data_IF_433311942647
#
_entry.id   IF_433311942647
#
_cell.length_a   1.000
_cell.length_b   1.000
_cell.length_c   1.000
_cell.angle_alpha   90.00
_cell.angle_beta   90.00
_cell.angle_gamma   90.00
#
_symmetry.space_group_name_H-M   'P 1'
#
loop_
_entity.id
_entity.type
_entity.pdbx_description
1 polymer ?
#
# COMPACT_ATOMS: atom_id res chain seq x y z
N UNK A 1 -17.74 -20.68 -29.34
CA UNK A 1 -18.30 -19.24 -28.62
C UNK A 1 -17.21 -19.27 -28.02
N UNK A 2 -17.02 -17.99 -28.92
CA UNK A 2 -15.43 -17.66 -28.13
C UNK A 2 -15.35 -17.19 -26.17
N UNK A 3 -14.16 -17.39 -25.81
CA UNK A 3 -13.89 -16.87 -24.32
C UNK A 3 -14.85 -15.61 -24.14
N UNK A 4 -14.41 -14.82 -25.04
CA UNK A 4 -15.24 -13.54 -24.83
C UNK A 4 -16.99 -13.13 -25.01
N UNK A 5 -17.30 -13.97 -25.68
CA UNK A 5 -19.04 -14.53 -25.93
C UNK A 5 -19.27 -15.54 -24.49
N UNK A 6 -18.58 -16.50 -23.74
CA UNK A 6 -18.80 -16.72 -22.66
C UNK A 6 -18.68 -16.10 -21.46
N UNK A 7 -17.67 -14.82 -21.44
CA UNK A 7 -17.57 -13.70 -20.97
C UNK A 7 -18.14 -13.36 -20.69
N UNK A 8 -18.93 -12.86 -22.00
CA UNK A 8 -20.49 -11.55 -22.66
C UNK A 8 -21.52 -12.28 -22.07
N UNK A 9 -21.24 -13.60 -22.15
CA UNK A 9 -22.92 -14.32 -21.70
C UNK A 9 -22.85 -14.74 -20.24
N UNK A 10 -21.57 -14.78 -19.19
CA UNK A 10 -21.66 -14.73 -17.65
C UNK A 10 -21.91 -13.31 -17.61
N UNK A 11 -21.76 -12.20 -18.03
CA UNK A 11 -21.58 -10.87 -17.62
C UNK A 11 -23.14 -10.47 -18.04
N UNK A 12 -23.34 -10.78 -18.94
CA UNK A 12 -24.84 -10.59 -20.13
C UNK A 12 -26.16 -11.55 -18.96
N UNK A 13 -25.40 -12.60 -17.89
CA UNK A 13 -26.78 -13.14 -16.89
C UNK A 13 -26.39 -12.26 -16.24
N UNK A 14 -25.46 -12.06 -15.59
CA UNK A 14 -25.06 -11.38 -14.42
C UNK A 14 -25.88 -9.58 -14.42
N UNK A 15 -26.09 -8.96 -15.70
CA UNK A 15 -26.67 -8.02 -16.16
C UNK A 15 -28.34 -7.60 -16.21
N UNK A 16 -28.86 -9.00 -16.13
CA UNK A 16 -29.92 -9.13 -16.04
C UNK A 16 -31.10 -8.87 -15.11
N UNK A 17 -30.19 -8.59 -14.16
CA UNK A 17 -30.65 -7.77 -12.72
C UNK A 17 -30.96 -6.58 -12.45
N UNK A 18 -30.60 -5.79 -13.51
CA UNK A 18 -30.78 -4.47 -13.14
C UNK A 18 -31.71 -3.66 -14.43
N UNK A 19 -32.79 -2.49 -13.96
CA UNK A 19 -33.16 -1.70 -15.39
C UNK A 19 -32.25 -0.65 -15.34
N UNK A 20 -31.91 -0.30 -16.32
CA UNK A 20 -31.21 0.87 -16.71
C UNK A 20 -31.33 2.40 -15.83
N UNK A 21 -30.49 2.67 -14.83
CA UNK A 21 -30.11 4.02 -14.75
C UNK A 21 -28.99 4.82 -15.76
N UNK A 22 -29.64 5.54 -16.64
CA UNK A 22 -29.26 6.33 -17.75
C UNK A 22 -27.71 7.52 -17.18
N UNK A 23 -26.79 6.84 -17.14
CA UNK A 23 -25.25 8.29 -17.22
C UNK A 23 -25.04 8.30 -18.20
N UNK A 24 -25.26 9.69 -18.84
CA UNK A 24 -24.44 10.15 -19.84
C UNK A 24 -23.30 10.24 -19.83
N UNK A 25 -22.31 9.84 -21.13
CA UNK A 25 -21.11 10.10 -20.96
C UNK A 25 -20.41 11.50 -21.95
N UNK A 26 -19.30 12.34 -21.52
CA UNK A 26 -19.09 13.42 -22.18
C UNK A 26 -17.97 13.05 -22.99
N UNK A 27 -17.68 13.87 -24.30
CA UNK A 27 -17.00 12.68 -25.49
C UNK A 27 -15.32 13.20 -25.67
N UNK A 28 -14.95 13.81 -24.67
CA UNK A 28 -13.70 14.82 -24.98
C UNK A 28 -12.63 14.67 -23.43
N UNK A 29 -11.72 13.63 -23.33
CA UNK A 29 -11.28 13.75 -22.10
C UNK A 29 -9.61 12.85 -21.87
N UNK A 30 -8.43 12.98 -22.64
CA UNK A 30 -7.64 12.58 -22.55
C UNK A 30 -6.85 12.61 -21.18
N UNK A 31 -6.92 11.80 -20.55
CA UNK A 31 -5.68 11.27 -19.51
C UNK A 31 -4.79 9.66 -19.57
N UNK A 32 -3.85 10.34 -19.06
CA UNK A 32 -2.53 9.82 -19.16
C UNK A 32 -2.61 9.47 -17.92
N UNK A 33 -2.05 7.65 -17.70
CA UNK A 33 -1.86 7.29 -16.06
C UNK A 33 -2.33 6.10 -15.78
N UNK A 34 -0.43 5.46 -15.72
CA UNK A 34 -0.68 3.58 -15.57
C UNK A 34 -0.88 3.91 -13.84
N UNK A 35 -2.07 3.37 -13.00
CA UNK A 35 -1.18 2.78 -11.72
C UNK A 35 -2.37 2.02 -11.22
N UNK A 36 -2.47 0.95 -10.90
CA UNK A 36 -3.08 0.04 -10.13
C UNK A 36 -2.97 0.37 -8.81
N UNK A 37 -3.47 1.11 -8.03
CA UNK A 37 -3.93 1.64 -6.95
C UNK A 37 -4.29 0.39 -5.85
N UNK A 38 -3.64 -0.92 -6.02
CA UNK A 38 -3.50 -1.88 -5.05
C UNK A 38 -3.23 -1.13 -3.64
N UNK A 39 -4.18 -1.33 -2.59
CA UNK A 39 -3.72 -1.03 -1.49
C UNK A 39 -2.11 -1.91 -1.09
N UNK A 40 -0.97 -1.05 -0.35
CA UNK A 40 0.02 -1.54 -0.03
C UNK A 40 0.13 -2.93 0.19
N UNK A 41 -0.05 -3.74 -0.38
CA UNK A 41 0.00 -5.43 0.17
C UNK A 41 1.28 -5.97 -1.11
N UNK A 42 2.14 -5.85 -0.02
CA UNK A 42 3.51 -6.96 -1.00
C UNK A 42 3.08 -8.07 -1.04
N UNK A 43 2.26 -8.19 -2.22
CA UNK A 43 1.76 -9.62 -3.01
C UNK A 43 3.16 -10.42 -2.82
N UNK A 44 4.00 -11.03 -2.36
CA UNK A 44 5.00 -11.97 -2.38
C UNK A 44 4.08 -12.84 -3.64
N UNK A 45 3.79 -13.15 -5.04
CA UNK A 45 3.72 -14.33 -5.55
C UNK A 45 4.36 -15.49 -4.92
N UNK A 46 4.84 -16.23 -4.28
CA UNK A 46 5.29 -17.69 -4.03
C UNK A 46 4.40 -18.53 -4.50
N UNK A 47 5.48 -19.39 -5.27
CA UNK A 47 5.06 -20.68 -6.09
C UNK A 47 4.39 -21.29 -4.84
N UNK A 48 3.61 -22.27 -4.87
CA UNK A 48 2.92 -23.22 -3.92
C UNK A 48 3.65 -23.94 -3.32
N UNK A 49 4.94 -24.66 -4.14
CA UNK A 49 6.38 -25.11 -3.74
C UNK A 49 7.48 -24.59 -2.76
N UNK A 50 7.14 -22.89 -2.60
CA UNK A 50 8.08 -22.44 -1.92
C UNK A 50 8.10 -22.29 -0.31
N UNK A 51 7.32 -22.98 0.33
CA UNK A 51 6.90 -22.89 2.01
C UNK A 51 7.99 -23.24 2.32
N UNK A 52 9.87 -23.66 1.91
CA UNK A 52 10.49 -24.20 2.51
C UNK A 52 11.81 -23.16 2.92
N UNK A 53 11.08 -21.90 2.49
CA UNK A 53 12.11 -21.03 2.51
C UNK A 53 12.18 -20.09 3.71
N UNK A 54 12.48 -19.96 4.95
CA UNK A 54 12.26 -19.41 6.16
C UNK A 54 13.58 -19.60 6.67
N UNK A 55 14.62 -19.80 5.90
CA UNK A 55 16.37 -19.65 6.39
C UNK A 55 17.10 -19.01 5.62
N UNK A 56 16.82 -18.82 4.60
CA UNK A 56 17.87 -18.35 3.55
C UNK A 56 17.96 -16.55 3.43
N UNK A 57 17.50 -16.08 4.04
CA UNK A 57 17.82 -14.51 4.11
C UNK A 57 18.21 -14.05 5.11
N UNK A 58 18.35 -15.05 6.23
CA UNK A 58 18.92 -14.74 7.03
C UNK A 58 20.64 -15.24 6.90
N UNK A 59 20.33 -16.51 5.61
CA UNK A 59 22.07 -16.63 5.03
C UNK A 59 22.36 -15.90 3.98
N UNK A 60 21.42 -14.81 3.67
CA UNK A 60 22.50 -13.96 2.45
C UNK A 60 22.95 -12.67 3.50
N UNK A 61 21.73 -12.49 4.65
CA UNK A 61 22.31 -11.52 5.50
C UNK A 61 23.65 -12.12 6.04
N UNK A 62 23.95 -13.26 6.68
CA UNK A 62 25.05 -13.96 7.34
C UNK A 62 25.89 -13.96 6.07
N UNK A 63 25.84 -13.76 4.58
CA UNK A 63 26.82 -14.14 3.67
C UNK A 63 27.60 -12.76 3.44
N UNK A 64 26.73 -11.76 3.68
CA UNK A 64 26.82 -10.31 3.41
C UNK A 64 27.72 -9.70 4.71
N UNK A 65 27.25 -10.15 5.72
CA UNK A 65 28.13 -9.80 7.16
C UNK A 65 29.54 -10.71 6.95
N UNK A 66 29.24 -11.68 6.69
CA UNK A 66 30.81 -12.67 6.83
C UNK A 66 31.96 -11.91 5.70
N UNK A 67 31.25 -11.85 4.47
CA UNK A 67 32.12 -11.60 3.63
C UNK A 67 32.58 -9.86 3.68
N UNK A 68 32.46 -8.73 4.75
CA UNK A 68 32.63 -7.77 5.20
C UNK A 68 33.85 -7.77 6.23
N UNK A 69 34.26 -9.13 6.56
CA UNK A 69 35.29 -9.36 7.84
C UNK A 69 37.25 -9.29 7.18
N UNK A 70 37.54 -8.07 7.84
CA UNK A 70 38.47 -6.95 8.09
C UNK A 70 39.40 -5.98 8.19
N UNK A 71 38.50 -5.07 7.43
CA UNK A 71 38.46 -3.68 7.75
C UNK A 71 37.60 -2.29 7.21
N UNK A 72 36.19 -2.63 8.87
CA UNK A 72 35.15 -2.44 8.47
C UNK A 72 35.05 -0.82 8.86
N UNK A 73 34.75 0.38 8.39
CA UNK A 73 34.36 1.30 9.08
C UNK A 73 33.73 1.58 10.28
N UNK A 74 34.05 2.33 11.38
CA UNK A 74 32.88 2.34 12.77
C UNK A 74 31.31 2.45 12.21
N UNK A 75 31.07 3.43 11.12
CA UNK A 75 29.88 3.23 10.54
C UNK A 75 29.57 1.92 9.66
N UNK A 76 29.87 1.59 9.23
CA UNK A 76 29.88 -0.14 9.15
C UNK A 76 29.25 -0.99 10.22
N UNK A 77 29.66 -1.36 11.44
CA UNK A 77 30.12 -1.72 12.17
C UNK A 77 28.96 -1.73 12.90
N UNK A 78 28.21 -0.41 13.20
CA UNK A 78 27.20 0.40 13.65
C UNK A 78 25.45 -0.01 12.68
N UNK A 79 25.98 -0.03 11.43
CA UNK A 79 24.97 -0.23 10.77
C UNK A 79 24.58 -1.98 10.81
N UNK A 80 25.78 -2.64 10.65
CA UNK A 80 25.85 -4.66 10.45
C UNK A 80 25.09 -4.51 12.60
N UNK A 81 24.90 -3.47 13.09
CA UNK A 81 24.44 -3.55 14.95
C UNK A 81 23.14 -3.84 14.81
N UNK A 82 22.23 -3.12 13.97
CA UNK A 82 20.71 -2.86 14.24
C UNK A 82 19.99 -4.55 14.02
N UNK A 83 19.07 -4.80 14.64
CA UNK A 83 18.82 -6.24 14.18
C UNK A 83 17.76 -6.46 13.13
N UNK A 84 17.72 -7.35 12.81
CA UNK A 84 16.65 -7.45 11.25
C UNK A 84 16.24 -9.06 11.31
N UNK A 85 14.96 -8.56 11.88
CA UNK A 85 14.27 -9.82 12.59
C UNK A 85 13.62 -10.67 11.15
N UNK A 86 13.67 -11.95 10.89
CA UNK A 86 13.25 -12.76 9.70
C UNK A 86 12.02 -13.40 9.93
N UNK A 87 10.79 -14.19 10.17
CA UNK A 87 9.82 -12.58 9.67
C UNK A 87 9.89 -11.84 10.69
N UNK A 88 9.42 -10.25 10.27
CA UNK A 88 8.95 -9.56 11.28
C UNK A 88 8.15 -10.05 12.21
N UNK A 89 7.49 -8.95 13.43
CA UNK A 89 6.66 -9.01 13.77
C UNK A 89 5.33 -8.51 13.22
N UNK A 90 5.58 -7.67 12.23
CA UNK A 90 4.10 -7.72 11.35
C UNK A 90 4.01 -8.80 10.29
N UNK A 91 5.04 -9.26 9.68
CA UNK A 91 5.00 -10.04 8.73
C UNK A 91 4.46 -11.53 9.31
N UNK A 92 4.83 -12.08 10.27
CA UNK A 92 3.95 -13.41 10.82
C UNK A 92 2.63 -12.76 11.19
N UNK A 93 2.39 -11.76 11.62
CA UNK A 93 0.69 -11.06 12.22
C UNK A 93 0.10 -10.97 10.97
N UNK A 94 0.58 -10.51 9.67
CA UNK A 94 -0.13 -10.95 8.19
C UNK A 94 -0.06 -12.63 7.74
N UNK A 95 1.07 -13.25 7.72
CA UNK A 95 0.86 -13.84 7.24
C UNK A 95 0.02 -15.44 8.30
N UNK A 96 -0.20 -15.08 9.44
CA UNK A 96 -1.05 -15.44 10.41
C UNK A 96 -2.67 -15.05 9.73
N UNK A 97 -2.92 -14.14 10.03
CA UNK A 97 -4.46 -13.81 9.56
C UNK A 97 -4.86 -14.39 8.01
N UNK A 98 -4.10 -14.26 7.15
CA UNK A 98 -4.58 -14.53 6.09
C UNK A 98 -4.02 -15.82 5.60
N UNK A 99 -3.42 -16.50 6.29
CA UNK A 99 -3.43 -17.85 6.11
C UNK A 99 -4.65 -18.64 7.32
N UNK A 100 -5.30 -17.77 7.76
CA UNK A 100 -6.47 -18.67 8.41
C UNK A 100 -7.39 -18.24 7.86
N UNK A 101 -8.00 -16.50 7.18
CA UNK A 101 -8.69 -16.65 5.81
C UNK A 101 -8.66 -17.51 4.89
N UNK A 102 -7.50 -17.89 4.46
CA UNK A 102 -7.52 -19.39 3.55
C UNK A 102 -7.79 -20.89 3.68
N UNK A 103 -7.64 -20.75 4.75
CA UNK A 103 -7.59 -22.33 5.36
C UNK A 103 -9.10 -22.39 5.80
N UNK A 104 -9.82 -21.50 6.25
CA UNK A 104 -11.25 -21.51 6.53
C UNK A 104 -12.34 -21.34 5.08
N UNK A 105 -11.66 -20.89 4.51
CA UNK A 105 -12.48 -20.95 2.91
C UNK A 105 -12.07 -22.44 2.46
N UNK A 106 -10.80 -22.84 2.03
CA UNK A 106 -10.85 -24.18 1.99
C UNK A 106 -11.81 -25.26 2.47
N UNK A 107 -12.57 -24.94 3.39
CA UNK A 107 -12.73 -25.76 4.39
C UNK A 107 -14.54 -25.35 4.18
N UNK A 108 -14.79 -24.48 3.31
CA UNK A 108 -16.15 -23.91 3.17
C UNK A 108 -16.25 -23.24 5.03
N UNK A 109 -16.21 -22.84 5.86
CA UNK A 109 -16.22 -22.25 6.73
C UNK A 109 -16.57 -20.67 6.81
N UNK A 110 -17.49 -20.48 6.07
CA UNK A 110 -18.17 -18.98 6.08
C UNK A 110 -18.78 -18.46 6.94
N UNK A 111 -19.58 -19.13 7.75
CA UNK A 111 -20.27 -18.52 9.51
C UNK A 111 -18.66 -18.12 9.80
N UNK A 112 -17.72 -19.25 10.33
CA UNK A 112 -17.07 -18.74 11.19
C UNK A 112 -16.01 -17.52 10.83
N UNK A 113 -15.33 -17.61 9.42
CA UNK A 113 -15.25 -16.44 9.05
C UNK A 113 -15.94 -15.19 8.86
N UNK A 114 -16.66 -15.03 8.91
CA UNK A 114 -17.65 -13.69 9.06
C UNK A 114 -17.99 -13.51 10.30
N UNK A 115 -17.99 -14.61 11.37
CA UNK A 115 -17.90 -13.60 12.58
C UNK A 115 -16.83 -13.13 12.97
N UNK A 116 -15.38 -14.07 12.46
CA UNK A 116 -14.36 -13.79 12.83
C UNK A 116 -13.56 -12.08 12.55
N UNK A 117 -14.37 -11.74 11.41
CA UNK A 117 -13.99 -10.86 10.49
C UNK A 117 -15.17 -9.27 11.36
N UNK A 118 -16.40 -9.95 11.77
CA UNK A 118 -16.99 -9.48 12.50
C UNK A 118 -16.38 -8.89 13.74
N UNK A 119 -16.03 -9.07 14.35
CA UNK A 119 -15.07 -9.20 16.08
C UNK A 119 -14.23 -8.49 15.52
N UNK A 120 -13.14 -8.72 14.56
CA UNK A 120 -12.29 -8.10 14.18
C UNK A 120 -12.30 -6.94 14.06
N UNK A 121 -13.49 -6.31 12.85
CA UNK A 121 -13.85 -4.76 12.57
C UNK A 121 -14.50 -4.01 13.49
N UNK A 122 -15.28 -5.09 14.50
CA UNK A 122 -15.67 -4.20 15.32
C UNK A 122 -14.74 -3.41 16.47
N UNK A 123 -14.01 -4.65 17.22
CA UNK A 123 -12.90 -4.43 17.95
C UNK A 123 -11.81 -3.26 17.49
N UNK A 124 -11.85 -2.87 15.78
CA UNK A 124 -10.46 -2.04 15.32
C UNK A 124 -9.48 -2.92 15.44
N UNK A 125 -9.35 -4.13 15.48
CA UNK A 125 -7.82 -5.32 15.55
C UNK A 125 -7.41 -5.16 14.66
N UNK A 126 -6.04 -4.78 14.79
CA UNK A 126 -4.86 -4.17 14.00
C UNK A 126 -3.64 -5.25 14.24
N UNK A 127 -2.27 -5.58 13.31
CA UNK A 127 -1.46 -5.53 13.50
C UNK A 127 -0.43 -5.34 14.50
N UNK A 128 0.23 -5.65 14.23
CA UNK A 128 2.23 -4.80 15.62
C UNK A 128 2.19 -3.62 14.45
N UNK A 129 1.93 -3.57 13.22
CA UNK A 129 2.59 -2.54 12.07
C UNK A 129 0.97 -1.90 11.69
N UNK A 130 -0.06 -1.96 12.40
CA UNK A 130 -0.82 -1.15 11.97
C UNK A 130 -2.29 -1.63 11.01
N UNK A 131 -1.98 -2.82 10.48
CA UNK A 131 -2.97 -3.33 9.63
C UNK A 131 -4.21 -3.99 10.03
N UNK A 132 -5.58 -3.59 9.72
CA UNK A 132 -6.63 -4.18 9.69
C UNK A 132 -6.44 -5.70 10.18
N UNK A 133 -7.18 -6.50 10.82
CA UNK A 133 -7.21 -7.72 11.11
C UNK A 133 -8.20 -8.41 10.10
N UNK A 134 -9.39 -7.34 10.34
CA UNK A 134 -10.35 -8.17 9.17
C UNK A 134 -10.21 -7.73 7.88
N UNK A 135 -9.72 -7.27 6.93
CA UNK A 135 -8.86 -6.82 6.04
C UNK A 135 -8.29 -7.64 5.65
N UNK A 136 -7.17 -8.57 6.34
CA UNK A 136 -6.36 -9.51 6.28
C UNK A 136 -7.36 -10.83 6.47
N UNK A 137 -8.36 -10.65 6.89
CA UNK A 137 -9.05 -12.26 6.83
C UNK A 137 -9.77 -12.44 5.58
N UNK A 138 -10.49 -11.31 5.30
CA UNK A 138 -10.97 -11.04 4.09
C UNK A 138 -10.06 -11.65 2.56
N UNK A 139 -8.91 -11.14 2.65
CA UNK A 139 -7.85 -10.85 1.82
C UNK A 139 -7.49 -12.58 1.62
N UNK A 140 -7.21 -13.09 2.26
CA UNK A 140 -7.11 -14.63 2.55
C UNK A 140 -8.20 -15.31 2.40
N UNK A 141 -9.20 -15.20 2.75
CA UNK A 141 -10.53 -16.03 2.14
C UNK A 141 -11.21 -15.86 0.71
N UNK A 142 -10.42 -14.80 -0.33
CA UNK A 142 -10.60 -14.64 -1.59
C UNK A 142 -8.90 -15.08 -2.37
N UNK A 143 -8.33 -15.13 -1.65
CA UNK A 143 -6.62 -15.77 -1.85
C UNK A 143 -6.46 -16.39 -2.54
N UNK A 144 -7.18 -17.73 -2.96
CA UNK A 144 -7.01 -18.50 -3.98
C UNK A 144 -7.55 -18.32 -5.42
N UNK A 145 -8.80 -17.94 -4.97
CA UNK A 145 -9.64 -17.57 -6.29
C UNK A 145 -9.22 -16.19 -7.33
N UNK A 146 -8.78 -15.39 -6.20
CA UNK A 146 -7.85 -14.15 -6.89
C UNK A 146 -6.72 -14.23 -7.69
N UNK A 147 -5.92 -14.88 -7.16
CA UNK A 147 -4.44 -15.80 -7.40
C UNK A 147 -4.68 -16.88 -8.81
N UNK A 148 -5.75 -17.26 -9.00
CA UNK A 148 -6.06 -17.78 -9.92
C UNK A 148 -6.14 -17.27 -11.37
N UNK A 149 -7.19 -16.88 -10.96
CA UNK A 149 -7.53 -15.50 -11.77
C UNK A 149 -5.78 -14.73 -12.98
N UNK A 150 -5.76 -14.48 -11.93
CA UNK A 150 -4.59 -13.17 -11.66
C UNK A 150 -3.35 -14.32 -12.90
N UNK A 151 -2.72 -15.41 -12.16
CA UNK A 151 -2.34 -15.87 -12.95
C UNK A 151 -2.27 -16.40 -14.86
N UNK A 152 -3.77 -16.86 -14.68
CA UNK A 152 -4.33 -16.60 -15.83
C UNK A 152 -4.40 -15.17 -16.91
N UNK A 153 -4.66 -14.21 -16.05
CA UNK A 153 -4.45 -13.19 -16.93
C UNK A 153 -3.24 -12.29 -16.90
N UNK A 154 -1.92 -13.26 -16.95
CA UNK A 154 -0.41 -12.92 -16.64
C UNK A 154 -0.26 -12.04 -17.94
N UNK A 155 -0.81 -12.44 -19.23
CA UNK A 155 -0.22 -12.15 -20.83
C UNK A 155 -1.16 -10.94 -20.73
N UNK A 156 -2.64 -10.89 -20.11
CA UNK A 156 -3.94 -10.07 -20.50
C UNK A 156 -4.62 -11.07 -21.66
N UNK A 157 -4.01 -12.09 -22.02
CA UNK A 157 -5.02 -12.75 -22.90
C UNK A 157 -4.68 -14.17 -22.74
N UNK A 158 -5.65 -14.73 -21.41
CA UNK A 158 -6.14 -15.76 -20.81
C UNK A 158 -6.12 -17.08 -21.95
N UNK A 159 -5.57 -18.55 -22.03
CA UNK A 159 -6.00 -19.39 -22.44
C UNK A 159 -7.27 -19.61 -22.58
N UNK A 160 -7.60 -20.46 -23.64
CA UNK A 160 -9.16 -20.66 -24.03
C UNK A 160 -9.68 -21.66 -23.30
N UNK A 161 -9.24 -22.48 -22.46
CA UNK A 161 -9.69 -23.51 -21.61
C UNK A 161 -9.64 -22.67 -20.17
N UNK A 162 -8.83 -21.44 -19.70
CA UNK A 162 -8.16 -21.17 -18.54
C UNK A 162 -9.94 -21.23 -17.65
N UNK A 163 -9.98 -21.54 -16.03
CA UNK A 163 -11.19 -22.02 -15.64
C UNK A 163 -11.36 -20.32 -15.16
N UNK A 164 -11.33 -19.53 -16.12
CA UNK A 164 -11.41 -17.88 -15.20
C UNK A 164 -12.87 -17.65 -14.30
N UNK A 165 -13.74 -18.35 -14.82
CA UNK A 165 -14.67 -17.89 -13.70
C UNK A 165 -15.21 -18.65 -12.83
N UNK A 166 -14.43 -20.26 -12.68
CA UNK A 166 -15.45 -21.40 -11.85
C UNK A 166 -14.74 -20.97 -10.32
N UNK A 167 -13.72 -20.09 -9.87
CA UNK A 167 -13.52 -19.68 -8.20
C UNK A 167 -14.61 -18.16 -8.58
N UNK A 168 -15.13 -17.51 -9.09
CA UNK A 168 -15.43 -16.60 -8.86
C UNK A 168 -16.85 -16.94 -8.39
N UNK A 169 -17.67 -17.53 -9.72
CA UNK A 169 -18.53 -18.44 -9.46
C UNK A 169 -19.31 -19.15 -8.21
N UNK A 170 -18.27 -19.57 -7.70
CA UNK A 170 -18.65 -20.61 -6.20
C UNK A 170 -18.34 -19.54 -5.53
N UNK A 171 -17.89 -18.50 -5.61
CA UNK A 171 -17.82 -17.13 -3.99
C UNK A 171 -19.48 -16.44 -4.68
N UNK A 172 -19.61 -16.18 -5.70
CA UNK A 172 -21.07 -15.83 -5.95
C UNK A 172 -22.06 -17.39 -5.33
N UNK A 173 -21.78 -18.41 -5.42
CA UNK A 173 -22.93 -19.52 -4.51
C UNK A 173 -23.05 -19.26 -2.85
N UNK A 174 -21.49 -19.04 -2.41
CA UNK A 174 -21.26 -18.50 -1.35
C UNK A 174 -22.22 -17.33 -0.56
N UNK A 175 -22.15 -16.04 -1.77
CA UNK A 175 -22.90 -15.04 -1.44
C UNK A 175 -24.55 -15.20 -1.46
N UNK A 176 -25.06 -16.46 -2.59
CA UNK A 176 -26.51 -16.26 -2.46
C UNK A 176 -26.94 -17.27 -1.28
N UNK A 177 -26.47 -17.70 -0.81
CA UNK A 177 -26.28 -18.94 0.70
C UNK A 177 -26.88 -17.82 1.85
N UNK A 178 -25.69 -16.53 1.41
CA UNK A 178 -25.60 -15.41 2.78
C UNK A 178 -26.17 -14.25 2.43
N UNK A 179 -27.44 -14.07 1.61
CA UNK A 179 -26.98 -12.63 1.36
C UNK A 179 -27.36 -11.54 2.25
N UNK A 180 -27.57 -11.55 3.38
CA UNK A 180 -27.58 -10.44 4.39
C UNK A 180 -26.53 -10.38 5.00
N UNK A 181 -25.27 -11.24 4.72
CA UNK A 181 -24.07 -11.11 5.68
C UNK A 181 -23.01 -9.86 4.55
N UNK A 182 -22.85 -9.17 5.39
CA UNK A 182 -21.96 -7.86 4.95
C UNK A 182 -21.12 -8.50 5.22
N UNK A 183 -19.93 -9.29 5.94
CA UNK A 183 -18.77 -9.50 5.45
C UNK A 183 -18.68 -10.74 4.95
N UNK A 184 -19.15 -11.38 4.46
CA UNK A 184 -19.51 -12.33 2.92
C UNK A 184 -19.41 -11.77 2.19
N UNK A 185 -20.59 -10.65 2.12
CA UNK A 185 -20.56 -9.78 1.01
C UNK A 185 -19.37 -8.70 0.46
N UNK A 186 -18.40 -8.58 1.88
CA UNK A 186 -17.46 -7.92 1.08
C UNK A 186 -16.50 -8.83 0.25
N UNK A 187 -16.31 -9.92 1.24
CA UNK A 187 -14.78 -10.94 0.58
C UNK A 187 -15.29 -10.98 -0.98
N UNK A 188 -16.80 -11.12 -1.27
CA UNK A 188 -17.16 -11.53 -2.40
C UNK A 188 -17.11 -10.29 -3.10
N UNK A 189 -17.61 -8.89 -3.50
CA UNK A 189 -17.16 -7.78 -4.27
C UNK A 189 -15.77 -7.33 -3.86
N UNK A 190 -14.92 -7.77 -3.03
CA UNK A 190 -13.45 -7.26 -3.32
C UNK A 190 -12.54 -8.47 -4.10
N UNK A 191 -13.22 -9.79 -3.97
CA UNK A 191 -12.95 -10.53 -5.04
C UNK A 191 -12.98 -10.65 -6.14
N UNK A 192 -14.15 -9.41 -6.65
CA UNK A 192 -15.26 -8.52 -7.80
C UNK A 192 -13.60 -7.55 -8.32
N UNK A 193 -13.60 -6.34 -7.38
CA UNK A 193 -12.31 -5.99 -7.51
C UNK A 193 -11.30 -6.24 -8.14
N UNK A 194 -10.97 -7.12 -7.38
CA UNK A 194 -9.06 -7.65 -7.37
C UNK A 194 -9.34 -8.74 -8.53
N UNK A 195 -10.38 -8.96 -9.42
CA UNK A 195 -10.15 -9.64 -10.60
C UNK A 195 -10.55 -8.76 -11.50
N UNK A 196 -10.98 -7.45 -11.74
CA UNK A 196 -11.27 -6.46 -12.41
C UNK A 196 -9.33 -5.82 -12.91
N UNK A 197 -9.29 -5.66 -11.42
CA UNK A 197 -8.27 -4.96 -11.66
C UNK A 197 -6.51 -6.21 -12.46
N UNK A 198 -7.09 -7.66 -12.21
CA UNK A 198 -6.64 -8.19 -13.35
C UNK A 198 -6.77 -7.85 -14.47
N UNK A 199 -7.95 -8.23 -14.81
CA UNK A 199 -8.37 -7.44 -16.53
C UNK A 199 -7.86 -6.16 -17.18
N UNK A 200 -7.79 -5.33 -16.35
CA UNK A 200 -7.34 -3.97 -16.28
C UNK A 200 -5.54 -4.08 -16.32
N UNK A 201 -5.30 -4.81 -16.11
CA UNK A 201 -3.73 -4.65 -15.63
C UNK A 201 -3.44 -3.47 -15.38
N UNK A 202 -2.10 -3.48 -15.49
CA UNK A 202 -1.23 -2.36 -15.52
C UNK A 202 -0.76 -1.07 -16.01
N UNK A 203 -1.41 -1.52 -17.46
CA UNK A 203 -0.55 -0.44 -18.48
C UNK A 203 -1.53 0.64 -19.14
N UNK A 204 -1.08 1.92 -19.93
CA UNK A 204 -1.97 3.03 -19.76
C UNK A 204 -3.33 2.33 -19.93
N UNK A 205 -4.32 4.04 -19.85
CA UNK A 205 -5.64 3.18 -20.25
C UNK A 205 -5.80 2.72 -21.54
N UNK A 206 -4.95 3.50 -22.69
CA UNK A 206 -5.55 3.67 -24.43
C UNK A 206 -4.44 1.86 -24.67
N UNK A 207 -3.81 1.23 -23.95
CA UNK A 207 -3.40 0.15 -24.45
C UNK A 207 -4.37 -1.24 -24.16
N UNK A 208 -5.23 -0.72 -23.08
CA UNK A 208 -6.17 -1.74 -22.19
C UNK A 208 -7.37 -1.89 -23.88
N UNK A 209 -7.31 -3.54 -23.78
CA UNK A 209 -8.12 -3.81 -24.91
C UNK A 209 -9.82 -3.63 -24.50
N UNK A 210 -10.48 -3.39 -25.56
CA UNK A 210 -11.69 -2.94 -25.19
C UNK A 210 -12.47 -4.38 -24.29
N UNK A 211 -12.06 -5.81 -24.22
CA UNK A 211 -12.77 -6.71 -23.85
C UNK A 211 -12.30 -6.57 -22.44
N UNK A 212 -10.66 -6.49 -22.34
CA UNK A 212 -10.48 -6.09 -20.75
C UNK A 212 -11.05 -5.30 -20.28
N UNK A 213 -11.28 -4.18 -20.82
CA UNK A 213 -12.23 -3.00 -20.21
C UNK A 213 -13.93 -3.09 -19.47
N UNK A 214 -13.97 -4.01 -20.78
CA UNK A 214 -15.42 -4.53 -20.43
C UNK A 214 -15.73 -5.34 -19.43
N UNK A 215 -14.54 -6.18 -19.23
CA UNK A 215 -14.37 -7.45 -18.15
C UNK A 215 -14.25 -6.75 -16.84
N UNK A 216 -13.04 -5.88 -16.79
CA UNK A 216 -12.95 -4.82 -15.32
C UNK A 216 -14.59 -4.00 -15.31
N UNK A 217 -15.05 -3.30 -16.03
CA UNK A 217 -16.38 -2.60 -15.97
C UNK A 217 -17.55 -3.39 -15.49
N UNK A 218 -17.46 -4.90 -15.70
CA UNK A 218 -18.85 -5.48 -15.40
C UNK A 218 -18.05 -6.55 -13.74
N UNK A 219 -16.92 -6.44 -13.52
CA UNK A 219 -16.63 -6.88 -11.92
C UNK A 219 -16.97 -5.69 -10.98
N UNK A 220 -16.29 -4.48 -11.94
CA UNK A 220 -16.84 -3.22 -10.71
C UNK A 220 -18.69 -2.59 -10.72
N UNK A 221 -19.07 -3.27 -11.30
CA UNK A 221 -20.29 -2.93 -11.85
C UNK A 221 -21.20 -4.45 -10.73
N UNK A 222 -20.89 -5.72 -10.45
CA UNK A 222 -21.28 -6.36 -9.54
C UNK A 222 -21.08 -6.15 -8.33
N UNK A 223 -19.77 -5.90 -8.04
CA UNK A 223 -18.81 -5.34 -6.75
C UNK A 223 -19.93 -4.35 -6.22
N UNK A 224 -20.54 -3.28 -7.20
CA UNK A 224 -21.16 -2.15 -6.95
C UNK A 224 -22.54 -2.71 -6.02
N UNK A 225 -23.06 -3.65 -6.87
CA UNK A 225 -24.60 -4.15 -6.97
C UNK A 225 -24.26 -4.78 -5.07
N UNK A 226 -23.00 -5.48 -5.10
CA UNK A 226 -23.26 -6.29 -3.74
C UNK A 226 -22.89 -5.19 -2.58
N UNK A 227 -22.06 -4.36 -2.61
CA UNK A 227 -22.33 -3.51 -1.92
C UNK A 227 -23.28 -2.44 -1.36
N UNK A 228 -24.06 -2.26 -2.67
CA UNK A 228 -25.11 -1.22 -2.15
C UNK A 228 -26.36 -1.56 -1.27
N UNK A 229 -26.47 -2.48 -1.15
CA UNK A 229 -27.04 -3.37 -0.06
C UNK A 229 -26.83 -3.20 1.46
N UNK A 230 -25.79 -2.54 1.67
CA UNK A 230 -25.31 -2.33 3.09
C UNK A 230 -24.85 -1.45 3.41
N UNK A 231 -25.00 -0.40 4.28
CA UNK A 231 -24.89 0.74 4.93
C UNK A 231 -23.29 0.72 6.11
N UNK A 232 -22.33 1.20 5.61
CA UNK A 232 -21.22 1.08 6.81
C UNK A 232 -21.31 1.42 7.77
N UNK A 233 -21.87 2.38 7.98
CA UNK A 233 -22.21 3.48 9.00
C UNK A 233 -22.99 2.97 10.08
N UNK A 234 -24.36 2.34 9.64
CA UNK A 234 -25.25 1.70 10.49
C UNK A 234 -24.93 0.33 11.15
N UNK A 235 -23.88 -0.51 10.14
CA UNK A 235 -23.33 -1.42 10.42
C UNK A 235 -22.22 -1.12 11.60
N UNK A 236 -21.49 -0.18 11.41
CA UNK A 236 -20.33 0.30 12.39
C UNK A 236 -18.88 -0.50 12.20
N UNK A 237 -19.31 -0.50 10.65
CA UNK A 237 -17.93 -1.85 9.35
C UNK A 237 -16.88 -0.65 8.82
N UNK A 238 -16.34 -0.17 9.47
CA UNK A 238 -14.88 0.33 8.31
C UNK A 238 -14.37 -0.68 7.45
N UNK A 239 -14.28 -2.02 7.72
CA UNK A 239 -13.81 -3.07 6.06
C UNK A 239 -15.03 -2.47 5.19
N UNK A 240 -16.41 -2.56 5.53
CA UNK A 240 -17.09 -2.34 4.10
C UNK A 240 -17.29 -0.46 3.72
N UNK A 241 -16.73 0.27 4.78
CA UNK A 241 -16.27 1.57 3.83
C UNK A 241 -14.96 1.09 3.20
N UNK A 242 -14.04 0.85 3.70
CA UNK A 242 -12.91 0.21 2.90
C UNK A 242 -13.25 0.21 1.29
N UNK A 243 -14.09 -1.60 1.21
CA UNK A 243 -14.63 -1.80 -0.24
C UNK A 243 -15.21 -0.67 -0.81
N UNK A 244 -16.28 -0.28 0.05
CA UNK A 244 -16.68 1.22 -0.86
C UNK A 244 -15.74 1.94 -1.55
N UNK A 245 -14.11 2.77 -0.51
CA UNK A 245 -13.56 3.87 -0.97
C UNK A 245 -12.76 2.74 -2.37
N UNK A 246 -12.33 1.38 -2.18
CA UNK A 246 -11.38 0.86 -3.22
C UNK A 246 -12.53 0.59 -4.51
N UNK A 247 -13.69 0.54 -4.43
CA UNK A 247 -14.77 0.34 -5.36
C UNK A 247 -14.93 1.65 -5.83
N UNK A 248 -15.54 3.12 -5.74
CA UNK A 248 -15.12 4.39 -5.78
C UNK A 248 -14.00 4.68 -6.59
N UNK A 249 -13.12 4.58 -6.22
CA UNK A 249 -11.35 4.40 -6.72
C UNK A 249 -11.55 3.67 -8.21
N UNK A 250 -12.14 2.89 -8.51
CA UNK A 250 -12.10 2.01 -10.12
C UNK A 250 -13.49 2.47 -11.31
N UNK A 251 -14.33 3.45 -9.98
CA UNK A 251 -15.71 3.83 -11.07
C UNK A 251 -15.03 5.42 -11.43
N UNK A 252 -15.97 6.25 -12.71
CA UNK A 252 -15.90 7.37 -12.98
C UNK A 252 -16.71 8.06 -11.78
N UNK A 253 -16.77 8.47 -10.48
CA UNK A 253 -17.22 9.06 -9.95
C UNK A 253 -17.11 10.57 -9.45
N UNK A 254 -17.83 11.40 -9.04
CA UNK A 254 -17.72 12.77 -8.77
C UNK A 254 -16.96 12.66 -7.70
N UNK A 255 -15.72 13.71 -7.90
CA UNK A 255 -14.66 13.73 -6.84
C UNK A 255 -15.63 14.65 -5.21
N UNK A 256 -16.75 14.83 -5.50
CA UNK A 256 -17.40 14.92 -3.87
C UNK A 256 -17.83 13.42 -3.23
N UNK A 257 -18.08 12.48 -4.26
CA UNK A 257 -18.48 10.59 -3.79
C UNK A 257 -16.93 10.30 -2.93
N UNK A 258 -16.27 10.61 -4.06
CA UNK A 258 -14.70 10.01 -3.38
C UNK A 258 -14.44 10.44 -1.85
N UNK A 259 -14.55 11.60 -1.56
CA UNK A 259 -14.39 12.83 -0.76
C UNK A 259 -15.35 11.70 0.47
N UNK A 260 -16.80 11.99 0.21
CA UNK A 260 -17.91 11.51 1.03
C UNK A 260 -17.34 9.85 1.77
N UNK A 261 -16.93 8.95 0.39
CA UNK A 261 -16.55 7.59 0.99
C UNK A 261 -15.51 7.57 2.10
N UNK A 262 -14.35 8.35 1.68
CA UNK A 262 -13.46 8.58 2.15
C UNK A 262 -13.69 9.37 3.90
N UNK A 263 -14.49 10.63 3.57
CA UNK A 263 -14.86 10.66 5.16
C UNK A 263 -15.23 9.28 6.31
N UNK A 264 -16.53 8.62 5.58
CA UNK A 264 -17.02 7.57 6.29
C UNK A 264 -16.20 6.92 6.59
N UNK A 265 -15.42 6.46 5.80
CA UNK A 265 -14.37 5.09 6.27
C UNK A 265 -12.77 5.52 7.77
N UNK A 266 -12.91 6.73 7.44
CA UNK A 266 -11.56 7.49 7.80
C UNK A 266 -12.45 8.18 9.81
N UNK A 267 -13.67 8.11 9.20
CA UNK A 267 -14.47 8.08 10.65
C UNK A 267 -14.99 6.65 11.53
N UNK A 268 -14.75 6.00 10.72
CA UNK A 268 -15.34 4.68 11.20
C UNK A 268 -13.79 4.15 12.12
N UNK A 269 -12.84 4.18 11.12
CA UNK A 269 -11.31 3.78 11.97
C UNK A 269 -10.10 4.88 11.49
N UNK A 270 -10.57 6.21 12.31
CA UNK A 270 -9.39 7.12 12.42
C UNK A 270 -7.74 6.85 12.89
N UNK A 271 -7.79 5.57 12.98
CA UNK A 271 -6.40 5.41 13.78
C UNK A 271 -5.52 4.36 12.22
N UNK A 272 -6.50 4.44 11.12
CA UNK A 272 -6.10 3.73 10.07
C UNK A 272 -5.17 4.34 8.91
N UNK A 273 -3.92 4.62 9.06
CA UNK A 273 -2.84 5.29 8.24
C UNK A 273 -3.11 4.85 7.09
N UNK A 274 -3.68 3.57 6.34
CA UNK A 274 -3.59 3.47 4.75
C UNK A 274 -5.23 4.28 4.79
N UNK A 275 -6.31 3.95 4.93
CA UNK A 275 -7.09 5.16 4.94
C UNK A 275 -6.90 6.29 4.26
N UNK A 276 -5.95 7.20 5.16
CA UNK A 276 -5.81 8.28 5.07
C UNK A 276 -4.72 8.49 3.71
N UNK A 277 -3.55 7.60 3.09
CA UNK A 277 -2.60 7.49 2.41
C UNK A 277 -3.43 7.07 1.19
N UNK A 278 -4.38 6.31 0.90
CA UNK A 278 -5.20 6.04 -0.01
C UNK A 278 -5.76 7.47 -0.54
N UNK A 279 -6.75 8.14 0.28
CA UNK A 279 -7.35 8.92 0.04
C UNK A 279 -6.48 10.09 -0.91
N UNK A 280 -5.53 10.39 0.01
CA UNK A 280 -4.35 11.73 -0.94
C UNK A 280 -4.35 11.43 -1.79
N UNK A 281 -3.96 9.49 -2.93
CA UNK A 281 -3.07 9.24 -3.59
C UNK A 281 -4.80 9.22 -4.82
N UNK A 282 -5.96 9.34 -3.77
CA UNK A 282 -7.37 9.52 -5.19
C UNK A 282 -7.50 10.93 -5.09
N UNK A 283 -7.19 11.66 -4.94
CA UNK A 283 -7.43 13.27 -4.72
C UNK A 283 -6.16 13.64 -5.76
N UNK A 284 -5.88 13.05 -6.92
CA UNK A 284 -4.90 13.53 -7.23
C UNK A 284 -5.62 13.73 -9.13
N UNK A 285 -5.18 14.24 -9.82
CA UNK A 285 -6.01 14.86 -11.19
C UNK A 285 -6.44 13.28 -12.27
N UNK A 286 -5.28 12.47 -12.35
CA UNK A 286 -5.24 11.24 -12.66
C UNK A 286 -6.70 9.91 -12.43
N UNK A 287 -6.67 10.55 -11.33
CA UNK A 287 -8.78 9.52 -10.83
C UNK A 287 -9.78 10.29 -11.22
N UNK A 288 -9.68 11.32 -10.08
CA UNK A 288 -11.44 12.23 -9.94
C UNK A 288 -11.02 13.58 -9.24
N UNK A 289 -10.33 14.40 -8.51
CA UNK A 289 -9.28 14.93 -7.47
C UNK A 289 -8.88 16.40 -8.76
N UNK A 290 -8.23 17.30 -7.53
CA UNK A 290 -7.15 18.21 -7.92
C UNK A 290 -6.08 18.48 -7.10
N UNK A 291 -5.26 18.92 -7.43
CA UNK A 291 -4.48 19.71 -6.32
C UNK A 291 -4.79 20.44 -5.09
N UNK A 292 -5.47 21.45 -5.58
CA UNK A 292 -6.45 22.12 -4.63
C UNK A 292 -7.38 21.31 -3.43
N UNK A 293 -8.25 20.24 -4.29
CA UNK A 293 -8.67 19.61 -3.58
C UNK A 293 -7.99 18.79 -2.38
N UNK A 294 -6.51 18.45 -2.91
CA UNK A 294 -5.79 17.43 -2.27
C UNK A 294 -5.32 18.16 -0.95
N UNK A 295 -4.72 19.83 -1.04
CA UNK A 295 -4.54 20.60 -0.42
C UNK A 295 -5.68 20.63 0.62
N UNK A 296 -6.76 20.83 0.10
CA UNK A 296 -7.79 21.19 1.09
C UNK A 296 -8.68 20.16 2.24
N UNK A 297 -8.37 18.72 1.66
CA UNK A 297 -8.92 17.93 2.13
C UNK A 297 -7.62 17.39 3.46
N UNK A 298 -6.45 17.30 3.01
CA UNK A 298 -5.18 17.08 3.98
C UNK A 298 -5.37 18.24 5.22
N UNK A 299 -5.41 19.47 5.23
CA UNK A 299 -5.65 20.28 6.29
C UNK A 299 -6.93 19.94 6.71
N UNK A 300 -8.42 19.87 6.06
CA UNK A 300 -9.09 19.31 7.10
C UNK A 300 -9.47 17.90 7.88
N UNK A 301 -8.77 17.17 7.20
CA UNK A 301 -8.48 15.85 7.83
C UNK A 301 -7.60 16.32 8.97
N UNK A 302 -6.48 16.71 8.87
CA UNK A 302 -5.22 16.71 9.66
C UNK A 302 -5.93 17.77 11.39
N UNK A 303 -7.02 18.67 10.78
CA UNK A 303 -7.58 19.42 11.62
C UNK A 303 -8.79 18.59 12.26
N UNK A 304 -9.86 17.89 11.62
CA UNK A 304 -10.49 17.06 12.12
C UNK A 304 -9.94 15.47 13.15
N UNK A 305 -9.01 15.53 12.88
CA UNK A 305 -8.49 14.02 13.49
C UNK A 305 -6.83 14.79 14.34
N UNK A 306 -7.14 15.53 14.55
CA UNK A 306 -5.51 16.14 15.54
C UNK A 306 -5.70 15.83 16.46
N UNK A 307 -6.70 15.36 17.44
CA UNK A 307 -6.27 14.35 18.64
C UNK A 307 -5.38 13.31 18.30
N UNK A 308 -5.33 12.05 17.23
CA UNK A 308 -5.59 11.12 16.77
C UNK A 308 -4.08 11.33 16.08
N UNK A 309 -3.91 12.05 14.71
CA UNK A 309 -2.58 12.01 14.41
C UNK A 309 -1.82 13.54 14.54
N UNK A 310 -2.30 14.49 15.13
CA UNK A 310 -1.79 16.02 15.00
C UNK A 310 -1.64 16.43 13.84
N UNK A 311 -0.17 17.18 13.58
CA UNK A 311 -0.02 17.40 11.96
C UNK A 311 0.22 16.21 11.30
N UNK A 312 0.62 14.91 11.58
CA UNK A 312 0.34 13.68 10.75
C UNK A 312 -0.42 13.18 9.70
N UNK A 313 -1.72 13.21 10.20
CA UNK A 313 -3.33 13.63 9.19
C UNK A 313 -2.71 14.17 7.99
N UNK A 314 -2.18 15.46 7.99
CA UNK A 314 -1.99 16.06 6.43
C UNK A 314 -0.53 14.70 6.17
N UNK A 315 0.31 15.14 6.79
CA UNK A 315 1.41 13.69 6.12
C UNK A 315 1.33 12.86 5.85
N UNK A 316 0.23 11.80 6.38
CA UNK A 316 -0.44 10.78 6.01
C UNK A 316 -1.57 10.73 4.57
N UNK A 317 -1.84 12.17 4.46
CA UNK A 317 -2.73 12.04 3.15
C UNK A 317 -2.05 12.50 2.03
N UNK A 318 -0.85 12.97 2.61
CA UNK A 318 -0.40 13.77 1.53
C UNK A 318 1.00 12.46 1.01
N UNK A 319 1.48 11.65 1.78
CA UNK A 319 2.41 10.56 1.85
C UNK A 319 2.44 10.27 0.10
N UNK A 320 1.25 9.68 -0.18
CA UNK A 320 1.49 8.45 -1.65
C UNK A 320 1.13 9.59 -2.59
N UNK A 321 0.68 10.53 -2.67
CA UNK A 321 0.50 11.57 -3.57
C UNK A 321 2.05 12.32 -4.04
N UNK A 322 2.42 12.71 -3.01
CA UNK A 322 3.86 13.48 -3.52
C UNK A 322 4.72 12.62 -4.20
N UNK A 323 4.99 11.41 -3.73
CA UNK A 323 5.94 10.37 -4.40
C UNK A 323 5.42 9.99 -5.46
N UNK A 324 4.14 10.21 -5.79
CA UNK A 324 3.49 9.63 -7.14
C UNK A 324 3.61 10.76 -8.37
N UNK A 325 3.72 12.05 -8.32
CA UNK A 325 2.90 13.14 -8.90
C UNK A 325 4.10 14.53 -8.28
N UNK A 326 4.95 14.83 -9.70
CA UNK A 326 5.57 16.11 -8.99
C UNK A 326 4.81 17.76 -9.05
N UNK A 327 3.78 17.53 -9.11
CA UNK A 327 2.97 19.09 -9.10
C UNK A 327 2.50 18.58 -8.07
N UNK A 328 2.02 17.81 -7.22
CA UNK A 328 1.73 17.76 -6.08
C UNK A 328 2.86 17.63 -5.23
N UNK A 329 3.66 17.54 -5.63
CA UNK A 329 4.67 17.51 -4.50
C UNK A 329 5.65 18.73 -4.60
N UNK A 330 5.61 19.98 -5.52
CA UNK A 330 5.86 20.73 -5.60
C UNK A 330 4.76 22.22 -5.14
N UNK A 331 3.89 21.94 -4.42
CA UNK A 331 2.64 22.16 -4.18
C UNK A 331 2.77 22.32 -2.30
N UNK A 332 3.29 21.23 -1.85
CA UNK A 332 3.51 20.58 -0.69
C UNK A 332 3.86 21.87 0.33
N UNK A 333 2.92 22.08 1.41
CA UNK A 333 3.64 22.77 2.94
C UNK A 333 4.46 21.72 3.20
N UNK A 334 5.88 21.96 2.44
CA UNK A 334 7.20 20.99 3.50
C UNK A 334 7.10 21.68 4.85
N UNK A 335 7.11 22.52 5.68
CA UNK A 335 7.42 22.48 7.22
C UNK A 335 5.99 21.78 8.10
N UNK A 336 5.06 21.40 7.43
CA UNK A 336 3.90 21.07 8.10
C UNK A 336 4.19 19.66 7.59
N UNK A 337 4.35 18.99 6.64
CA UNK A 337 4.40 17.72 5.75
C UNK A 337 5.25 16.95 7.31
N UNK A 338 7.04 17.68 7.40
CA UNK A 338 8.20 17.04 8.25
C UNK A 338 7.71 17.36 9.59
N UNK A 339 6.85 18.14 10.31
CA UNK A 339 6.35 17.87 11.28
C UNK A 339 5.54 16.88 11.53
N UNK A 340 4.61 16.74 10.42
CA UNK A 340 3.51 15.57 10.87
C UNK A 340 4.55 14.50 10.64
N UNK A 341 5.16 14.26 10.05
CA UNK A 341 6.37 13.09 10.08
C UNK A 341 7.08 12.62 11.48
N UNK A 342 6.77 13.36 12.02
CA UNK A 342 7.44 13.52 13.42
C UNK A 342 6.35 13.33 14.44
N UNK A 343 5.24 13.68 14.68
CA UNK A 343 3.48 13.23 14.82
C UNK A 343 3.04 11.74 14.49
N UNK A 344 3.23 11.09 13.43
CA UNK A 344 3.48 9.88 13.22
C UNK A 344 4.52 9.02 13.77
N UNK A 345 5.70 9.51 14.24
CA UNK A 345 6.86 8.75 14.48
C UNK A 345 6.75 8.81 16.22
N UNK A 346 5.79 9.64 16.66
CA UNK A 346 5.73 9.96 18.35
C UNK A 346 4.64 9.39 18.65
N UNK A 347 3.91 8.89 17.88
CA UNK A 347 2.13 8.20 18.37
C UNK A 347 2.05 7.07 17.85
N UNK A 348 3.11 6.28 16.10
CA UNK A 348 3.28 5.30 15.71
C UNK A 348 4.63 4.29 16.15
N UNK A 349 5.02 3.99 16.84
CA UNK A 349 6.28 3.54 17.47
C UNK A 349 6.67 1.91 17.29
N UNK A 350 5.83 1.12 16.46
CA UNK A 350 6.48 0.23 15.74
C UNK A 350 7.36 0.56 14.89
N UNK A 351 8.12 -0.70 14.66
CA UNK A 351 9.05 -0.76 13.80
C UNK A 351 8.89 -0.92 12.49
N UNK A 352 7.37 -1.35 12.38
CA UNK A 352 7.34 -1.05 10.27
C UNK A 352 7.05 0.22 10.12
N UNK A 353 6.51 0.86 10.84
CA UNK A 353 6.12 2.83 11.11
C UNK A 353 7.14 3.27 10.23
N UNK A 354 8.35 2.95 11.22
CA UNK A 354 9.61 3.57 11.65
C UNK A 354 10.41 3.33 10.16
N UNK A 355 10.40 1.73 10.02
CA UNK A 355 11.04 1.49 8.74
C UNK A 355 10.78 2.14 7.17
N UNK A 356 9.14 2.18 7.04
CA UNK A 356 8.45 2.60 6.04
C UNK A 356 8.77 4.32 6.00
N UNK A 357 8.82 5.16 6.82
CA UNK A 357 9.27 6.69 7.08
C UNK A 357 10.72 6.41 6.59
N UNK A 358 11.28 6.04 7.35
CA UNK A 358 12.69 5.86 6.81
C UNK A 358 13.07 5.78 5.60
N UNK A 359 12.60 4.66 4.93
CA UNK A 359 12.61 3.94 3.74
C UNK A 359 12.14 4.94 2.27
N UNK A 360 10.95 5.79 3.01
CA UNK A 360 10.66 6.27 2.29
C UNK A 360 10.88 7.92 1.73
N UNK A 361 11.74 8.18 2.83
CA UNK A 361 12.81 9.48 2.81
C UNK A 361 13.72 9.50 1.97
N UNK A 362 14.26 8.23 2.82
CA UNK A 362 16.22 7.66 1.79
C UNK A 362 15.39 7.10 0.65
N UNK A 363 14.76 6.43 0.04
CA UNK A 363 14.26 5.86 -1.37
C UNK A 363 13.87 6.53 -2.14
N UNK A 364 12.40 6.55 -1.60
CA UNK A 364 11.48 7.15 -2.96
C UNK A 364 11.39 8.24 -2.81
N UNK A 365 11.33 9.44 -2.11
CA UNK A 365 12.29 11.32 -2.30
C UNK A 365 13.46 11.31 -2.61
N UNK A 366 14.51 10.36 -2.36
CA UNK A 366 15.92 10.72 -2.24
C UNK A 366 16.55 10.26 -3.45
N UNK A 367 15.82 9.41 -4.26
CA UNK A 367 16.01 8.52 -5.61
C UNK A 367 15.41 9.08 -6.46
N UNK A 368 14.68 9.93 -6.31
CA UNK A 368 13.40 10.51 -7.01
C UNK A 368 13.38 11.60 -7.70
N UNK A 369 14.91 11.62 -8.76
CA UNK A 369 15.37 13.00 -9.13
C UNK A 369 14.23 12.57 -10.81
N UNK A 370 13.16 14.00 -10.99
CA UNK A 370 12.57 14.06 -11.96
C UNK A 370 12.62 14.48 -13.26
N UNK A 371 13.42 15.79 -13.04
CA UNK A 371 14.29 16.71 -13.87
C UNK A 371 13.62 18.13 -13.96
N UNK A 372 12.58 17.88 -12.67
CA UNK A 372 11.65 19.43 -12.70
C UNK A 372 12.65 19.57 -11.18
N UNK A 373 13.13 20.62 -11.13
CA UNK A 373 14.33 21.39 -10.19
C UNK A 373 13.07 21.75 -8.96
N UNK A 374 12.15 22.09 -9.11
CA UNK A 374 11.64 22.41 -7.99
C UNK A 374 10.90 21.19 -7.04
N UNK A 375 10.41 20.06 -7.60
CA UNK A 375 9.97 19.15 -6.93
C UNK A 375 11.23 18.24 -6.79
N UNK A 376 12.10 18.37 -7.60
CA UNK A 376 13.74 17.42 -6.81
C UNK A 376 14.49 18.63 -5.78
N UNK A 377 13.87 19.22 -5.27
CA UNK A 377 14.23 20.13 -4.24
C UNK A 377 13.78 20.20 -3.15
N UNK A 378 12.48 19.71 -3.49
CA UNK A 378 11.21 19.38 -2.33
C UNK A 378 11.61 18.20 -1.96
N UNK A 379 11.86 17.19 -2.62
CA UNK A 379 12.28 15.84 -2.32
C UNK A 379 13.12 15.72 -1.17
N UNK A 380 14.34 16.22 -1.80
CA UNK A 380 15.93 16.49 -1.20
C UNK A 380 15.62 17.24 0.08
N UNK A 381 14.55 17.64 0.32
CA UNK A 381 13.90 18.20 2.01
C UNK A 381 13.54 17.07 3.09
N UNK A 382 12.96 16.50 2.48
CA UNK A 382 11.71 15.11 2.85
C UNK A 382 13.13 14.27 2.78
N UNK A 383 13.79 13.95 2.14
CA UNK A 383 14.85 13.10 2.08
C UNK A 383 15.96 13.29 3.45
N UNK A 384 15.89 14.40 3.56
CA UNK A 384 17.31 14.93 5.07
C UNK A 384 16.40 14.28 5.89
N UNK A 385 14.92 13.96 6.15
CA UNK A 385 14.36 13.41 7.31
C UNK A 385 14.94 11.99 7.46
N UNK A 386 15.10 11.39 6.89
CA UNK A 386 15.82 9.89 7.00
C UNK A 386 16.84 9.86 7.62
N UNK A 387 17.92 11.51 8.07
CA UNK A 387 18.98 11.00 8.75
C UNK A 387 18.41 10.90 10.50
N UNK A 388 17.44 11.82 11.00
CA UNK A 388 16.96 11.94 11.94
C UNK A 388 15.94 10.31 12.71
N UNK A 389 15.27 9.88 11.63
CA UNK A 389 14.10 8.92 11.81
C UNK A 389 15.24 7.56 11.96
N UNK A 390 16.79 7.19 11.31
CA UNK A 390 17.72 6.55 11.65
C UNK A 390 18.24 6.65 12.66
N UNK A 391 19.03 7.52 13.20
CA UNK A 391 19.44 8.04 14.72
C UNK A 391 18.51 7.74 15.38
N UNK A 392 17.76 8.29 15.44
CA UNK A 392 16.68 8.33 16.78
C UNK A 392 15.46 7.18 16.95
N UNK A 393 15.23 6.72 15.76
CA UNK A 393 13.87 5.65 15.75
C UNK A 393 14.19 4.06 15.48
N UNK A 394 15.07 4.12 14.50
CA UNK A 394 15.26 3.19 14.11
C UNK A 394 16.40 1.89 14.68
N UNK A 395 15.59 0.96 15.26
CA UNK A 395 15.63 0.23 16.27
C UNK A 395 15.86 -1.39 15.71
N UNK A 396 15.32 -1.83 14.57
CA UNK A 396 15.01 -3.23 14.42
C UNK A 396 15.16 -2.74 12.21
N UNK A 397 15.79 -3.32 11.81
CA UNK A 397 15.73 -3.48 10.06
C UNK A 397 14.38 -4.29 9.47
N UNK A 398 13.98 -3.78 8.76
CA UNK A 398 12.85 -4.47 7.62
C UNK A 398 12.79 -4.64 6.33
N UNK A 399 13.67 -5.77 5.89
CA UNK A 399 14.31 -5.54 4.60
C UNK A 399 13.30 -5.45 3.24
N UNK A 400 12.35 -5.67 3.63
CA UNK A 400 11.02 -5.95 2.52
C UNK A 400 10.49 -4.55 1.80
N UNK A 401 10.41 -3.80 3.46
CA UNK A 401 10.10 -1.88 3.21
C UNK A 401 10.68 -1.66 2.47
N UNK A 402 11.84 -1.52 3.05
CA UNK A 402 13.48 -1.12 1.64
C UNK A 402 13.52 -1.11 0.24
N UNK A 403 13.13 -2.66 0.14
CA UNK A 403 12.79 -3.22 -0.93
C UNK A 403 11.65 -2.25 -1.90
N UNK A 404 10.50 -2.07 -1.10
CA UNK A 404 9.31 -1.36 -1.95
C UNK A 404 9.86 -0.43 -2.26
N UNK A 405 10.54 0.37 -1.31
CA UNK A 405 10.99 1.87 -1.33
C UNK A 405 11.88 2.46 -2.44
N UNK A 406 12.71 1.75 -2.60
CA UNK A 406 13.53 1.26 -3.93
C UNK A 406 12.89 1.81 -4.98
N UNK A 407 11.87 1.20 -5.18
CA UNK A 407 10.92 1.00 -6.59
C UNK A 407 9.85 1.81 -6.69
N UNK A 408 9.74 3.05 -5.15
CA UNK A 408 8.50 3.77 -5.43
C UNK A 408 7.45 3.66 -4.21
N UNK A 409 7.44 2.50 -4.33
CA UNK A 409 6.74 1.27 -3.23
C UNK A 409 5.34 0.81 -4.72
N UNK A 410 5.91 0.57 -5.56
CA UNK A 410 4.87 0.24 -6.79
C UNK A 410 3.84 -0.23 -6.04
N UNK A 411 2.76 -0.74 -5.96
CA UNK A 411 2.04 -1.81 -5.83
C UNK A 411 1.79 -2.63 -6.56
N UNK A 412 2.05 -2.50 -7.97
CA UNK A 412 1.76 -3.17 -9.22
C UNK A 412 2.91 -4.34 -9.18
N UNK A 413 4.07 -3.83 -8.41
CA UNK A 413 5.33 -4.97 -8.46
C UNK A 413 5.41 -6.09 -8.35
N UNK A 414 5.60 -6.83 -9.38
CA UNK A 414 5.48 -8.13 -9.24
C UNK A 414 7.24 -9.28 -8.66
N UNK A 415 6.43 -9.32 -7.37
CA UNK A 415 8.12 -9.51 -6.66
C UNK A 415 8.08 -11.19 -7.42
N UNK A 416 8.51 -11.81 -8.17
CA UNK A 416 9.26 -13.06 -8.41
C UNK A 416 10.02 -14.14 -7.40
N UNK A 417 10.66 -13.18 -6.36
CA UNK A 417 11.73 -13.80 -5.45
C UNK A 417 11.40 -13.27 -4.07
N UNK A 418 10.89 -13.60 -2.97
CA UNK A 418 11.09 -12.48 -1.71
C UNK A 418 12.62 -12.50 -1.30
N UNK A 419 13.33 -13.50 -1.47
CA UNK A 419 14.51 -13.60 -1.01
C UNK A 419 15.64 -13.14 -1.78
N UNK A 420 15.38 -12.67 -2.95
CA UNK A 420 16.31 -11.81 -3.79
C UNK A 420 16.10 -10.57 -3.33
N UNK A 421 14.76 -10.10 -3.15
CA UNK A 421 14.08 -8.64 -3.00
C UNK A 421 14.11 -8.35 -1.47
N UNK A 422 14.31 -9.10 -0.68
CA UNK A 422 14.46 -8.68 0.49
C UNK A 422 15.92 -8.26 0.43
N UNK A 423 16.59 -9.41 0.08
CA UNK A 423 18.26 -9.09 0.15
C UNK A 423 19.00 -7.38 -0.13
N UNK A 424 17.88 -7.35 -1.62
CA UNK A 424 18.48 -6.25 -2.31
C UNK A 424 17.95 -4.70 -1.46
N UNK A 425 16.54 -4.85 -0.75
CA UNK A 425 16.13 -3.70 0.16
C UNK A 425 17.18 -3.77 1.70
N UNK A 426 17.89 -4.96 1.80
CA UNK A 426 18.50 -4.84 3.45
C UNK A 426 19.65 -4.18 2.78
N UNK A 427 20.42 -4.43 1.39
CA UNK A 427 22.18 -3.49 1.03
C UNK A 427 21.42 -2.44 1.07
N UNK A 428 20.53 -1.99 0.01
CA UNK A 428 19.99 -0.52 0.46
C UNK A 428 19.79 0.11 1.52
N UNK A 429 19.40 -0.64 2.65
CA UNK A 429 19.36 0.05 4.12
C UNK A 429 20.55 0.26 4.68
N UNK A 430 21.79 -0.99 4.65
CA UNK A 430 22.65 -0.64 4.68
C UNK A 430 23.83 0.16 4.28
N UNK A 431 23.21 0.84 3.13
CA UNK A 431 24.44 2.10 2.23
C UNK A 431 23.89 3.26 2.40
N UNK A 432 22.95 3.37 2.86
CA UNK A 432 22.43 4.38 3.41
C UNK A 432 22.08 4.37 4.93
N UNK A 433 22.08 3.99 5.82
CA UNK A 433 22.63 3.68 7.17
C UNK A 433 23.91 4.06 7.21
N UNK A 434 25.01 3.58 6.52
CA UNK A 434 26.05 3.94 6.57
C UNK A 434 26.52 5.18 6.43
N UNK A 435 25.75 5.45 5.20
CA UNK A 435 26.42 6.89 4.30
C UNK A 435 25.65 8.06 5.93
N UNK A 436 24.66 8.15 6.01
CA UNK A 436 24.20 8.88 7.17
C UNK A 436 25.68 8.63 8.40
N UNK A 437 25.59 7.97 8.66
CA UNK A 437 26.93 7.93 9.87
C UNK A 437 28.28 7.59 9.51
N UNK A 438 28.78 7.58 8.11
CA UNK A 438 29.75 8.00 7.45
C UNK A 438 30.09 9.95 7.86
N UNK A 439 28.63 10.59 6.76
CA UNK A 439 28.48 11.95 7.41
C UNK A 439 28.97 12.42 8.88
N UNK A 440 28.57 11.91 9.71
CA UNK A 440 28.79 12.24 10.75
C UNK A 440 30.26 12.18 11.37
N UNK A 441 30.88 10.63 11.43
CA UNK A 441 32.80 11.29 11.68
C UNK A 441 32.74 12.20 10.91
N UNK A 442 32.97 12.35 9.71
CA UNK A 442 33.08 13.64 9.15
C UNK A 442 33.38 14.79 9.27
N UNK A 443 32.14 15.26 10.01
CA UNK A 443 31.08 16.28 10.71
C UNK A 443 32.07 16.35 11.96
N UNK A 444 32.46 15.26 12.91
CA UNK A 444 32.70 15.15 14.38
C UNK A 444 34.00 15.77 13.57
N UNK A 445 34.69 15.05 13.00
CA UNK A 445 36.54 15.34 12.58
C UNK A 445 36.41 17.10 12.56
N UNK A 446 35.59 17.22 11.41
CA UNK A 446 35.90 19.07 11.40
C UNK A 446 35.47 19.27 12.19
N UNK A 447 34.68 18.83 13.10
CA UNK A 447 34.62 19.73 14.52
C UNK A 447 35.74 20.03 15.36
N UNK A 448 35.93 18.81 15.84
CA UNK A 448 37.14 18.85 16.74
C UNK A 448 38.30 19.18 15.87
N UNK A 449 38.91 19.36 14.63
CA UNK A 449 39.70 20.06 14.00
C UNK A 449 39.39 21.74 14.40
N UNK A 450 38.48 22.35 14.10
CA UNK A 450 37.79 23.36 13.99
C UNK A 450 38.02 24.07 15.60
N UNK A 451 37.90 23.10 16.64
CA UNK A 451 37.78 23.62 18.46
C UNK A 451 39.45 23.70 18.43
N UNK A 452 40.54 22.75 18.17
CA UNK A 452 41.67 22.87 17.97
C UNK A 452 42.37 23.80 17.23
N UNK A 453 41.99 24.41 16.67
CA UNK A 453 42.28 25.57 15.26
C UNK A 453 41.96 26.95 16.32
N UNK A 454 40.89 26.73 16.88
CA UNK A 454 40.31 28.29 17.75
C UNK A 454 41.37 28.24 19.14
N UNK A 455 41.61 26.61 19.70
CA UNK A 455 42.82 26.97 20.59
C UNK A 455 43.82 27.57 20.71
N UNK A 456 44.24 27.49 19.16
CA UNK A 456 45.90 27.69 18.17
C UNK A 456 45.66 29.15 18.47
N UNK A 457 44.84 29.73 18.11
CA UNK A 457 45.04 31.23 18.04
C UNK A 457 45.71 31.47 19.11
N UNK A 458 47.35 32.44 18.81
CA UNK A 458 47.58 32.98 19.97
C UNK A 458 47.16 34.14 20.28
N UNK A 459 46.50 34.64 21.72
CA UNK A 459 46.47 35.54 22.10
C UNK A 459 47.38 36.80 21.63
N UNK A 460 47.46 37.46 20.64
CA UNK A 460 48.12 38.76 20.05
C UNK A 460 47.56 39.87 21.11
N UNK A 461 48.61 39.95 21.89
CA UNK A 461 48.34 41.35 22.84
C UNK A 461 48.36 42.29 21.83
#
# INVERSE_FOLDING_TARGET
MTLAETLMAFVGRMRQSREPNKLKMDPDGVLQGSGSLKFYQPEVVTRPEEKQGANAAATAIKRATATAGKNQSPALARALSIPCPDPTAEDRDRDRHQGHGTAMARQERWTDIAELMEEADTERKKTSGGMPIAELLSYGARADVVSAAEHALISGKPDHDAPLLDGIEALEEVLAEFPDNPWIATIVASAHMDIGWAWRGTGWEAEVRAQNKAAFEAHFDRAADILDQFDAVELNAPILAAAKCALVAGMKVRSDQLVKAYDTYIDLDPENARALRAFGAHLLPRWHGSYEQLELNARRVSGRHFEVWGSGGYALVMLDAISSDAEACKRLDLEFFVEGLRDILDRCRDQHTVNLLAAYCANTMGNSSTGDDEADFIRARIADSAEWIVRGKLKELHPMIWAHAARGFDNALRVRCAERFAASGYADALRVITDIYRGEASRQMRQSFSANFSERQPQTA
#
